data_IF_989073726900
#
_entry.id   IF_989073726900
#
_cell.length_a   1.000
_cell.length_b   1.000
_cell.length_c   1.000
_cell.angle_alpha   90.00
_cell.angle_beta   90.00
_cell.angle_gamma   90.00
#
_symmetry.space_group_name_H-M   'P 1'
#
loop_
_entity.id
_entity.type
_entity.pdbx_description
1 polymer ?
#
# COMPACT_ATOMS: atom_id res chain seq x y z
N UNK A 1 -3.12 -19.67 -63.71
CA UNK A 1 -4.12 -20.99 -63.18
C UNK A 1 -3.74 -21.01 -61.86
N UNK A 2 -4.93 -21.09 -60.95
CA UNK A 2 -4.27 -21.46 -59.65
C UNK A 2 -4.66 -22.98 -59.88
N UNK A 3 -2.86 -24.00 -58.90
CA UNK A 3 -2.63 -25.05 -58.87
C UNK A 3 -4.14 -26.01 -57.82
N UNK A 4 -4.81 -27.06 -58.04
CA UNK A 4 -5.53 -27.42 -57.78
C UNK A 4 -4.77 -27.77 -56.60
N UNK A 5 -6.16 -27.63 -55.55
CA UNK A 5 -5.53 -27.99 -53.74
C UNK A 5 -4.96 -29.33 -53.78
N UNK A 6 -4.16 -29.74 -53.29
CA UNK A 6 -3.93 -31.12 -53.17
C UNK A 6 -4.09 -31.95 -51.44
N UNK A 7 -4.74 -32.85 -51.50
CA UNK A 7 -4.93 -33.29 -49.62
C UNK A 7 -3.77 -32.98 -49.22
N UNK A 8 -2.54 -32.60 -49.48
CA UNK A 8 -0.94 -32.80 -49.35
C UNK A 8 -1.13 -31.28 -49.01
N UNK A 9 -0.89 -30.58 -49.62
CA UNK A 9 -1.50 -28.70 -49.51
C UNK A 9 -2.24 -28.80 -48.46
N UNK A 10 -3.51 -29.06 -49.16
CA UNK A 10 -4.78 -28.77 -47.42
C UNK A 10 -3.66 -29.25 -45.78
N UNK A 11 -3.09 -30.42 -46.00
CA UNK A 11 -3.10 -30.61 -44.39
C UNK A 11 -1.85 -30.05 -43.75
N UNK A 12 -0.83 -29.27 -44.93
CA UNK A 12 0.25 -28.53 -44.73
C UNK A 12 -0.62 -27.30 -44.28
N UNK A 13 -1.48 -26.61 -44.92
CA UNK A 13 -1.99 -25.52 -44.84
C UNK A 13 -2.90 -25.42 -42.71
N UNK A 14 -3.52 -26.39 -42.75
CA UNK A 14 -4.11 -26.91 -41.62
C UNK A 14 -3.01 -27.26 -40.10
N UNK A 15 -1.50 -27.47 -40.84
CA UNK A 15 -0.73 -27.82 -39.59
C UNK A 15 -0.78 -26.38 -39.38
N UNK A 16 0.45 -25.50 -40.48
CA UNK A 16 0.62 -24.15 -40.33
C UNK A 16 -0.45 -23.13 -39.76
N UNK A 17 -1.80 -22.87 -40.10
CA UNK A 17 -3.04 -22.42 -39.28
C UNK A 17 -2.76 -22.73 -38.01
N UNK A 18 -2.88 -23.68 -37.66
CA UNK A 18 -2.58 -24.36 -35.95
C UNK A 18 -1.60 -23.82 -35.23
N UNK A 19 -0.49 -24.44 -36.19
CA UNK A 19 0.77 -23.64 -35.53
C UNK A 19 0.70 -22.35 -34.99
N UNK A 20 0.44 -21.15 -36.25
CA UNK A 20 -0.15 -19.85 -35.77
C UNK A 20 -0.85 -19.98 -34.88
N UNK A 21 -2.19 -20.74 -34.38
CA UNK A 21 -2.91 -19.90 -33.69
C UNK A 21 -2.93 -20.81 -32.38
N UNK A 22 -2.18 -21.73 -32.12
CA UNK A 22 -1.24 -21.89 -30.89
C UNK A 22 -0.32 -21.12 -30.42
N UNK A 23 0.22 -20.89 -31.28
CA UNK A 23 1.53 -19.50 -31.14
C UNK A 23 0.99 -18.31 -30.91
N UNK A 24 -0.04 -17.63 -31.96
CA UNK A 24 -0.63 -16.69 -31.26
C UNK A 24 -1.71 -16.29 -29.79
N UNK A 25 -2.13 -17.66 -29.84
CA UNK A 25 -2.63 -17.84 -28.14
C UNK A 25 -1.86 -18.39 -26.73
N UNK A 26 -0.14 -18.60 -27.40
CA UNK A 26 0.48 -19.24 -26.45
C UNK A 26 1.34 -18.00 -26.13
N UNK A 27 1.25 -17.15 -26.86
CA UNK A 27 2.47 -15.29 -26.98
C UNK A 27 1.56 -15.09 -26.27
N UNK A 28 0.24 -14.26 -26.42
CA UNK A 28 -0.60 -13.46 -25.27
C UNK A 28 -0.67 -14.04 -23.85
N UNK A 29 -0.79 -15.80 -23.75
CA UNK A 29 -0.60 -15.78 -22.32
C UNK A 29 0.59 -15.94 -21.62
N UNK A 30 1.68 -16.23 -22.53
CA UNK A 30 2.74 -15.71 -22.11
C UNK A 30 3.18 -14.29 -21.25
N UNK A 31 2.67 -13.89 -22.10
CA UNK A 31 2.35 -11.74 -21.64
C UNK A 31 2.02 -11.80 -20.46
N UNK A 32 0.88 -12.26 -20.45
CA UNK A 32 -0.25 -12.27 -19.00
C UNK A 32 0.49 -13.39 -18.25
N UNK A 33 1.25 -14.24 -18.48
CA UNK A 33 1.67 -14.71 -17.11
C UNK A 33 3.14 -14.13 -16.62
N UNK A 34 3.97 -13.67 -17.91
CA UNK A 34 4.93 -12.45 -17.58
C UNK A 34 5.17 -11.54 -17.02
N UNK A 35 3.91 -10.90 -17.42
CA UNK A 35 3.64 -9.42 -16.83
C UNK A 35 3.22 -9.55 -15.44
N UNK A 36 3.64 -8.91 -13.95
CA UNK A 36 2.61 -8.59 -13.31
C UNK A 36 1.09 -8.16 -13.48
N UNK A 37 0.23 -8.97 -12.73
CA UNK A 37 -1.29 -8.75 -12.61
C UNK A 37 -1.48 -7.24 -12.83
N UNK A 38 -0.93 -6.37 -12.00
CA UNK A 38 -0.44 -5.05 -11.90
C UNK A 38 -0.44 -4.52 -13.12
N UNK A 39 0.75 -4.32 -13.75
CA UNK A 39 1.54 -3.98 -15.14
C UNK A 39 0.16 -4.45 -16.14
N UNK A 40 -0.39 -5.35 -16.24
CA UNK A 40 -1.39 -5.83 -17.48
C UNK A 40 -2.63 -4.90 -17.14
N UNK A 41 -2.90 -4.28 -16.24
CA UNK A 41 -4.10 -3.23 -16.24
C UNK A 41 -4.07 -1.99 -16.66
N UNK A 42 -2.21 -1.59 -16.22
CA UNK A 42 -1.52 0.03 -16.65
C UNK A 42 -1.49 -0.18 -17.88
N UNK A 43 -0.64 -1.17 -18.88
CA UNK A 43 -0.70 -1.84 -20.08
C UNK A 43 -1.67 -1.81 -20.99
N UNK A 44 -2.69 -2.23 -20.11
CA UNK A 44 -4.18 -2.76 -21.58
C UNK A 44 -4.59 -1.07 -21.47
N UNK A 45 -4.58 -0.24 -20.48
CA UNK A 45 -4.92 0.89 -20.64
C UNK A 45 -4.73 1.69 -21.84
N UNK A 46 -3.20 1.72 -22.02
CA UNK A 46 -1.91 2.17 -22.94
C UNK A 46 -2.14 1.45 -24.18
N UNK A 47 -2.45 2.00 -25.32
CA UNK A 47 -2.45 2.05 -26.47
C UNK A 47 -1.34 1.88 -27.30
N UNK A 48 0.13 1.93 -26.37
CA UNK A 48 0.97 2.07 -27.22
C UNK A 48 1.64 0.26 -27.02
N UNK A 49 1.51 -0.34 -26.31
CA UNK A 49 1.14 -1.75 -26.46
C UNK A 49 0.51 -2.56 -27.48
N UNK A 50 -0.51 -2.52 -27.06
CA UNK A 50 -1.79 -2.82 -28.19
C UNK A 50 -1.42 -2.47 -29.63
N UNK A 51 -0.65 -1.34 -29.59
CA UNK A 51 -0.03 -1.05 -30.77
C UNK A 51 1.27 -1.76 -31.20
N UNK A 52 1.95 -2.25 -30.75
CA UNK A 52 3.08 -3.19 -30.47
C UNK A 52 3.01 -4.49 -30.83
N UNK A 53 1.27 -5.24 -29.94
CA UNK A 53 1.36 -6.37 -30.18
C UNK A 53 0.85 -6.63 -31.32
N UNK A 54 -0.35 -5.87 -31.92
CA UNK A 54 -0.53 -5.65 -33.20
C UNK A 54 0.63 -5.87 -34.56
N UNK A 55 1.34 -4.74 -34.01
CA UNK A 55 2.06 -4.98 -35.00
C UNK A 55 3.46 -6.35 -34.99
N UNK A 56 3.63 -6.92 -34.14
CA UNK A 56 3.89 -8.55 -33.99
C UNK A 56 3.22 -9.32 -34.79
N UNK A 57 2.22 -9.44 -34.27
CA UNK A 57 1.21 -10.21 -34.87
C UNK A 57 1.02 -9.91 -36.08
N UNK A 58 0.54 -8.78 -36.75
CA UNK A 58 1.06 -8.38 -38.38
C UNK A 58 1.89 -9.16 -38.58
N UNK A 59 3.26 -8.80 -38.34
CA UNK A 59 4.45 -9.34 -38.41
C UNK A 59 4.31 -10.81 -38.47
N UNK A 60 4.41 -11.69 -38.01
CA UNK A 60 3.51 -13.21 -38.47
C UNK A 60 2.73 -13.63 -39.30
N UNK A 61 1.47 -12.66 -39.00
CA UNK A 61 1.03 -13.23 -40.21
C UNK A 61 1.44 -12.88 -41.60
N UNK A 62 2.43 -12.14 -42.16
CA UNK A 62 3.05 -11.65 -43.10
C UNK A 62 4.28 -12.40 -42.99
N UNK A 63 4.84 -13.18 -42.44
CA UNK A 63 5.68 -14.10 -42.30
C UNK A 63 5.17 -15.32 -42.81
N UNK A 64 4.17 -15.98 -42.43
CA UNK A 64 3.25 -17.04 -42.71
C UNK A 64 3.00 -16.86 -43.97
N UNK A 65 2.01 -15.66 -44.93
CA UNK A 65 1.26 -15.53 -45.70
C UNK A 65 2.83 -15.60 -47.17
N UNK A 66 3.75 -14.50 -46.70
CA UNK A 66 5.34 -15.29 -47.10
C UNK A 66 5.74 -16.52 -47.68
N UNK A 67 5.34 -17.31 -46.31
CA UNK A 67 5.92 -18.52 -45.85
C UNK A 67 5.23 -19.34 -46.93
N UNK A 68 4.14 -19.15 -47.12
CA UNK A 68 2.71 -19.82 -47.69
C UNK A 68 2.61 -19.64 -49.37
N UNK A 69 3.01 -18.32 -49.73
CA UNK A 69 3.04 -17.73 -51.22
C UNK A 69 4.32 -17.87 -51.51
N UNK A 70 5.52 -18.27 -50.53
CA UNK A 70 6.92 -18.27 -51.89
C UNK A 70 6.98 -19.74 -52.30
N UNK A 71 6.52 -20.85 -51.04
CA UNK A 71 6.53 -22.15 -51.06
C UNK A 71 5.25 -22.97 -51.84
N UNK A 72 4.47 -22.42 -51.65
CA UNK A 72 3.12 -22.98 -52.85
C UNK A 72 3.47 -22.85 -54.45
N UNK A 73 3.77 -21.53 -54.91
CA UNK A 73 4.35 -22.16 -56.32
C UNK A 73 5.24 -22.87 -57.07
N UNK A 74 5.82 -23.32 -56.40
CA UNK A 74 7.44 -23.93 -56.72
C UNK A 74 6.87 -25.60 -57.75
N UNK A 75 5.98 -26.79 -56.95
CA UNK A 75 5.84 -27.22 -57.94
C UNK A 75 4.72 -28.21 -56.97
N UNK A 76 4.00 -29.05 -58.04
CA UNK A 76 2.83 -30.19 -58.17
C UNK A 76 3.29 -31.40 -57.28
N UNK A 77 5.01 -31.29 -56.89
CA UNK A 77 5.67 -32.26 -55.95
C UNK A 77 5.71 -31.83 -54.51
N UNK A 78 5.56 -32.33 -53.41
CA UNK A 78 5.27 -32.66 -52.25
C UNK A 78 6.71 -31.88 -51.85
N UNK A 79 6.62 -31.01 -51.08
CA UNK A 79 8.00 -30.28 -50.37
C UNK A 79 8.46 -31.36 -49.33
N UNK A 80 9.71 -32.23 -50.20
CA UNK A 80 10.39 -33.44 -49.40
C UNK A 80 11.95 -33.33 -49.27
N UNK A 81 12.43 -33.45 -48.24
CA UNK A 81 13.95 -33.44 -47.86
C UNK A 81 14.03 -31.75 -46.90
N UNK A 82 15.40 -31.07 -47.90
CA UNK A 82 16.25 -29.91 -47.55
C UNK A 82 15.17 -28.74 -47.25
N UNK A 83 14.71 -28.38 -48.57
CA UNK A 83 13.81 -27.12 -48.45
C UNK A 83 12.53 -27.36 -46.99
N UNK A 84 12.44 -28.16 -47.08
CA UNK A 84 10.86 -28.30 -46.49
C UNK A 84 11.44 -27.70 -44.61
N UNK A 85 12.64 -28.54 -44.70
CA UNK A 85 13.71 -28.45 -43.27
C UNK A 85 13.74 -27.00 -43.28
N UNK A 86 14.31 -26.58 -44.13
CA UNK A 86 15.34 -25.07 -44.15
C UNK A 86 13.62 -23.97 -44.23
N UNK A 87 12.52 -24.24 -44.37
CA UNK A 87 11.07 -23.53 -44.40
C UNK A 87 10.94 -23.49 -42.90
N UNK A 88 10.66 -24.39 -42.42
CA UNK A 88 10.29 -25.10 -40.87
C UNK A 88 10.96 -24.31 -39.90
N UNK A 89 12.37 -24.51 -40.10
CA UNK A 89 13.67 -24.10 -39.72
C UNK A 89 13.23 -22.32 -39.46
N UNK A 90 13.22 -21.62 -40.23
CA UNK A 90 13.34 -20.00 -41.04
C UNK A 90 11.65 -19.63 -39.93
N UNK A 91 10.95 -20.17 -40.50
CA UNK A 91 9.37 -20.04 -39.23
C UNK A 91 9.13 -20.32 -38.47
N UNK A 92 9.92 -21.42 -37.61
CA UNK A 92 10.12 -21.58 -36.13
C UNK A 92 11.27 -20.77 -36.15
N UNK A 93 12.38 -20.51 -36.54
CA UNK A 93 13.36 -18.98 -35.87
C UNK A 93 12.44 -18.08 -35.82
N UNK A 94 12.07 -17.26 -36.99
CA UNK A 94 11.34 -16.15 -36.48
C UNK A 94 10.41 -16.19 -35.41
N UNK A 95 9.19 -17.04 -35.30
CA UNK A 95 8.05 -17.25 -34.06
C UNK A 95 9.44 -17.17 -32.83
N UNK A 96 10.49 -17.85 -32.65
CA UNK A 96 11.23 -17.49 -31.32
C UNK A 96 11.79 -16.37 -31.41
N UNK A 97 12.12 -15.57 -32.15
CA UNK A 97 12.39 -14.60 -32.37
C UNK A 97 11.49 -13.53 -31.82
N UNK A 98 10.72 -13.53 -32.70
CA UNK A 98 8.99 -12.91 -31.96
C UNK A 98 8.91 -12.89 -30.30
N UNK A 99 8.88 -14.21 -29.98
CA UNK A 99 8.59 -14.57 -28.02
C UNK A 99 9.91 -13.54 -27.52
N UNK A 100 11.04 -13.56 -28.06
CA UNK A 100 12.17 -13.82 -26.86
C UNK A 100 12.60 -11.96 -27.39
N UNK A 101 12.00 -11.26 -28.25
CA UNK A 101 11.60 -10.00 -28.73
C UNK A 101 10.78 -9.48 -27.95
N UNK A 102 9.47 -10.08 -27.73
CA UNK A 102 8.40 -9.61 -26.56
C UNK A 102 8.66 -9.62 -25.03
N UNK A 103 9.69 -10.99 -24.68
CA UNK A 103 9.63 -11.59 -23.43
C UNK A 103 10.83 -10.49 -22.93
N UNK A 104 11.96 -10.01 -23.87
CA UNK A 104 12.69 -9.37 -23.74
C UNK A 104 12.02 -7.31 -23.49
N UNK A 105 11.22 -7.71 -24.53
CA UNK A 105 10.77 -6.33 -24.36
C UNK A 105 9.96 -6.08 -22.90
N UNK A 106 8.96 -6.77 -22.55
CA UNK A 106 8.25 -7.14 -20.88
C UNK A 106 9.68 -6.72 -19.83
N UNK A 107 10.47 -7.61 -20.48
CA UNK A 107 11.23 -7.44 -19.17
C UNK A 107 12.28 -5.57 -19.20
N UNK A 108 12.51 -5.35 -20.01
CA UNK A 108 12.40 -4.01 -20.70
C UNK A 108 11.89 -2.91 -20.21
N UNK A 109 10.41 -3.33 -19.90
CA UNK A 109 9.48 -2.19 -19.47
C UNK A 109 10.62 -2.09 -18.11
N UNK A 110 11.22 -1.02 -18.24
CA UNK A 110 11.48 -0.57 -16.70
C UNK A 110 10.49 -0.02 -16.04
N UNK A 111 10.38 -0.71 -14.64
CA UNK A 111 9.39 -0.10 -13.46
C UNK A 111 9.32 1.15 -13.21
N UNK A 112 10.92 2.10 -13.23
CA UNK A 112 11.45 3.34 -13.27
C UNK A 112 10.14 3.62 -14.12
N UNK A 113 10.43 4.10 -15.82
CA UNK A 113 10.08 4.44 -16.47
C UNK A 113 8.51 4.52 -16.70
N UNK A 114 8.29 3.50 -16.38
CA UNK A 114 6.18 3.19 -16.17
C UNK A 114 5.79 4.29 -14.98
N UNK A 115 6.57 3.93 -13.64
CA UNK A 115 6.21 4.99 -12.89
C UNK A 115 6.27 6.02 -12.44
N UNK A 116 7.46 6.74 -13.40
CA UNK A 116 7.59 8.13 -14.12
C UNK A 116 6.72 8.46 -14.58
N UNK A 117 6.21 7.29 -16.19
CA UNK A 117 5.13 8.37 -16.92
C UNK A 117 4.03 8.03 -16.44
N UNK A 118 3.67 7.85 -15.16
CA UNK A 118 2.30 7.86 -14.48
C UNK A 118 2.55 9.33 -13.48
N UNK A 119 3.48 9.58 -12.81
CA UNK A 119 3.64 10.78 -12.12
C UNK A 119 3.46 12.10 -13.17
N UNK A 120 4.01 11.86 -14.85
CA UNK A 120 3.67 12.87 -15.94
C UNK A 120 2.60 13.18 -16.31
N UNK A 121 1.88 11.65 -16.25
CA UNK A 121 0.17 11.84 -16.63
C UNK A 121 -0.21 12.63 -15.46
N UNK A 122 -0.02 12.64 -13.88
CA UNK A 122 -0.70 13.30 -13.06
C UNK A 122 -0.63 14.41 -13.22
N UNK A 123 1.12 14.71 -13.30
CA UNK A 123 0.80 16.33 -13.58
C UNK A 123 0.18 16.89 -14.27
N UNK A 124 0.34 16.10 -15.50
CA UNK A 124 -0.37 16.64 -16.94
C UNK A 124 -2.31 17.07 -16.62
N UNK A 125 -2.85 15.99 -15.79
CA UNK A 125 -3.93 16.09 -15.10
C UNK A 125 -4.59 16.75 -13.97
N UNK A 126 -3.44 17.42 -13.49
CA UNK A 126 -3.65 18.17 -12.31
C UNK A 126 -3.57 19.79 -13.01
N UNK A 127 -3.04 19.57 -14.05
CA UNK A 127 -2.52 21.17 -14.55
C UNK A 127 -3.93 20.86 -15.79
N UNK A 128 -4.42 20.11 -15.94
CA UNK A 128 -5.69 20.64 -16.51
C UNK A 128 -7.10 20.33 -15.57
N UNK A 129 -7.35 20.52 -14.24
CA UNK A 129 -7.97 20.02 -13.28
C UNK A 129 -9.02 19.16 -13.94
N UNK A 130 -8.51 18.07 -14.52
CA UNK A 130 -8.81 16.62 -14.48
C UNK A 130 -8.50 15.53 -13.64
N UNK A 131 -9.27 14.85 -12.76
CA UNK A 131 -9.46 14.18 -11.87
C UNK A 131 -8.18 13.16 -12.61
N UNK A 132 -6.97 12.76 -11.43
CA UNK A 132 -6.19 12.52 -11.42
C UNK A 132 -5.84 11.15 -11.19
N UNK A 133 -7.27 10.40 -10.50
CA UNK A 133 -7.39 9.65 -9.53
C UNK A 133 -7.34 8.12 -10.01
N UNK A 134 -7.75 7.84 -11.71
CA UNK A 134 -7.09 6.85 -12.48
C UNK A 134 -6.21 6.55 -12.67
N UNK A 135 -5.32 7.74 -12.59
CA UNK A 135 -3.62 7.62 -12.82
C UNK A 135 -3.06 7.14 -11.43
N UNK A 136 -3.36 7.69 -10.33
CA UNK A 136 -3.29 7.31 -9.13
C UNK A 136 -3.37 5.64 -8.81
N UNK A 137 -4.60 5.72 -9.37
CA UNK A 137 -5.15 4.11 -8.94
C UNK A 137 -4.01 3.12 -9.49
N UNK A 138 -3.64 3.46 -10.52
CA UNK A 138 -3.04 2.80 -11.72
C UNK A 138 -1.58 2.72 -10.92
N UNK A 139 -0.90 4.12 -10.17
CA UNK A 139 0.35 3.87 -9.38
C UNK A 139 0.37 2.86 -8.00
N UNK A 140 -0.75 2.75 -7.48
CA UNK A 140 -1.52 2.03 -6.10
C UNK A 140 -1.18 1.01 -6.44
N UNK A 141 -2.19 0.44 -7.20
CA UNK A 141 -2.00 -1.10 -8.09
C UNK A 141 -0.50 -1.63 -8.21
N UNK A 142 0.61 -0.57 -8.66
CA UNK A 142 1.19 -1.10 -9.39
C UNK A 142 2.20 -1.32 -7.55
N UNK A 143 2.47 -0.27 -6.90
CA UNK A 143 2.79 -0.85 -5.62
C UNK A 143 2.44 -1.51 -4.99
N UNK A 144 1.17 -2.11 -4.75
CA UNK A 144 0.60 -3.18 -4.11
C UNK A 144 0.90 -4.14 -4.64
N UNK A 145 1.56 -4.41 -5.96
CA UNK A 145 2.63 -5.44 -6.57
C UNK A 145 3.59 -5.50 -6.65
N UNK A 146 3.77 -4.40 -6.16
CA UNK A 146 5.65 -4.07 -5.85
C UNK A 146 6.49 -5.35 -5.14
N UNK A 147 7.70 -5.85 -5.42
CA UNK A 147 8.51 -5.98 -4.21
C UNK A 147 8.88 -5.27 -3.26
N UNK A 148 9.09 -5.97 -1.80
CA UNK A 148 9.61 -5.21 -0.62
C UNK A 148 10.98 -4.34 -1.31
N UNK A 149 11.22 -3.51 -0.77
CA UNK A 149 12.47 -2.63 -0.76
C UNK A 149 12.56 -1.94 -2.44
N UNK A 150 13.39 -1.56 -3.16
CA UNK A 150 13.25 -1.20 -4.25
C UNK A 150 12.31 -0.67 -5.02
N UNK A 151 12.25 -1.61 -5.52
CA UNK A 151 10.34 -1.15 -6.38
C UNK A 151 9.36 -0.59 -5.87
N UNK A 152 9.34 -0.53 -4.14
CA UNK A 152 8.01 -0.03 -3.17
C UNK A 152 8.24 1.61 -2.89
N UNK A 153 10.29 1.63 -3.29
CA UNK A 153 10.63 2.60 -2.48
C UNK A 153 10.42 3.54 -3.75
N UNK A 154 10.02 3.34 -4.82
CA UNK A 154 9.97 4.24 -6.21
C UNK A 154 8.55 4.39 -6.44
N UNK A 155 7.55 3.83 -6.08
CA UNK A 155 6.38 3.99 -6.04
C UNK A 155 5.92 5.36 -5.00
N UNK A 156 6.88 4.93 -3.61
CA UNK A 156 6.76 5.61 -2.69
C UNK A 156 7.23 7.54 -2.89
N UNK A 157 8.51 7.35 -3.11
CA UNK A 157 9.25 8.20 -4.19
C UNK A 157 7.88 9.13 -5.02
N UNK A 158 7.54 9.08 -5.70
CA UNK A 158 7.02 8.85 -6.86
C UNK A 158 5.19 9.35 -6.38
N UNK A 159 4.89 8.98 -5.21
CA UNK A 159 3.98 9.56 -4.13
C UNK A 159 4.17 10.91 -3.79
N UNK A 160 5.35 11.09 -2.97
CA UNK A 160 5.84 12.45 -2.60
C UNK A 160 6.15 13.09 -3.99
N UNK A 161 6.37 12.98 -4.96
CA UNK A 161 6.49 13.79 -5.94
C UNK A 161 5.00 14.16 -6.09
N UNK A 162 3.82 13.64 -6.40
CA UNK A 162 2.43 13.93 -6.43
C UNK A 162 2.21 14.81 -5.73
N UNK A 163 2.23 14.23 -4.09
CA UNK A 163 2.25 14.86 -2.71
C UNK A 163 2.59 16.50 -3.23
N UNK A 164 3.76 16.29 -3.47
CA UNK A 164 4.44 18.07 -3.90
C UNK A 164 3.74 18.93 -5.06
N UNK A 165 3.64 17.97 -6.25
CA UNK A 165 2.69 18.94 -7.09
C UNK A 165 1.07 19.23 -6.56
N UNK A 166 0.88 18.75 -5.95
CA UNK A 166 -0.69 18.61 -5.58
C UNK A 166 -0.72 19.99 -4.21
N UNK A 167 0.46 19.93 -3.88
CA UNK A 167 0.46 20.99 -2.53
C UNK A 167 0.95 22.59 -3.13
N UNK A 168 1.54 22.91 -4.19
CA UNK A 168 2.22 23.33 -5.31
C UNK A 168 1.40 24.12 -5.82
N UNK A 169 0.24 23.09 -6.39
CA UNK A 169 -0.75 23.77 -7.54
C UNK A 169 -1.91 24.56 -6.39
N UNK A 170 -1.74 24.05 -5.18
CA UNK A 170 -3.07 24.46 -4.23
C UNK A 170 -3.01 25.17 -3.12
N UNK A 171 -1.57 25.32 -3.37
CA UNK A 171 -0.98 26.52 -1.71
C UNK A 171 -2.01 27.41 -1.17
N UNK A 172 -2.86 28.14 -2.28
CA UNK A 172 -4.19 29.01 -1.94
C UNK A 172 -5.49 28.49 -2.09
N UNK A 173 -5.56 27.37 -2.58
CA UNK A 173 -6.88 27.14 -3.00
C UNK A 173 -7.29 25.62 -2.38
N UNK A 174 -6.41 24.78 -1.59
CA UNK A 174 -6.72 23.75 -1.18
C UNK A 174 -7.74 23.16 -0.59
N UNK A 175 -8.53 22.52 -1.07
CA UNK A 175 -9.68 21.86 -0.34
C UNK A 175 -10.15 20.98 0.77
N UNK A 176 -8.63 20.46 1.33
CA UNK A 176 -8.59 19.39 2.52
C UNK A 176 -8.92 18.47 2.28
N UNK A 177 -9.29 17.70 0.95
CA UNK A 177 -9.81 16.83 0.27
C UNK A 177 -8.53 16.13 -0.80
N UNK A 178 -8.02 16.86 -1.11
CA UNK A 178 -6.98 16.51 -2.31
C UNK A 178 -5.94 15.46 -2.13
N UNK A 179 -5.55 15.11 -0.50
CA UNK A 179 -4.01 14.69 -0.38
C UNK A 179 -5.14 13.40 -0.08
N UNK A 180 -6.18 13.10 -0.12
CA UNK A 180 -6.96 11.63 0.61
C UNK A 180 -6.62 10.53 0.00
N UNK A 181 -6.60 10.61 -1.72
CA UNK A 181 -6.26 9.37 -2.72
C UNK A 181 -4.76 8.88 -2.16
N UNK A 182 -3.91 9.80 -1.79
CA UNK A 182 -2.47 9.48 -2.00
C UNK A 182 -2.03 9.10 -0.38
N UNK A 183 -3.04 10.07 0.89
CA UNK A 183 -2.65 9.05 2.04
C UNK A 183 -3.13 7.39 2.34
N UNK A 184 -4.83 7.42 1.69
CA UNK A 184 -4.92 5.68 1.68
C UNK A 184 -4.01 4.47 0.23
N UNK A 185 -3.74 5.78 -0.55
CA UNK A 185 -2.63 4.47 -1.40
C UNK A 185 -1.51 4.59 -0.98
N UNK A 186 -0.59 5.24 -0.15
CA UNK A 186 0.49 4.92 0.83
C UNK A 186 0.08 4.18 2.12
N UNK A 187 -0.91 3.72 1.95
CA UNK A 187 -1.34 2.26 3.18
C UNK A 187 -1.75 1.25 2.28
N UNK A 188 -2.40 0.97 1.50
CA UNK A 188 -2.69 0.20 0.58
C UNK A 188 -1.51 -0.42 0.00
N UNK A 189 -0.23 0.36 -0.87
CA UNK A 189 1.07 -0.19 -1.02
C UNK A 189 1.46 -0.92 -0.22
N UNK A 190 1.81 -0.33 1.31
CA UNK A 190 2.14 -0.67 2.48
C UNK A 190 1.85 -1.98 2.88
N UNK A 191 0.46 -1.96 3.11
CA UNK A 191 -0.40 -2.97 4.05
C UNK A 191 -1.10 -3.70 3.31
N UNK A 192 -1.83 -3.58 2.51
CA UNK A 192 -2.98 -4.25 1.60
C UNK A 192 -2.65 -4.63 0.44
N UNK A 193 -1.44 -4.41 -0.05
CA UNK A 193 -0.72 -5.32 -1.07
C UNK A 193 -0.23 -6.68 -0.92
N UNK A 194 -0.01 -7.88 -2.24
CA UNK A 194 -0.04 -8.77 -2.12
C UNK A 194 1.26 -9.00 -1.67
N UNK A 195 2.12 -7.99 -1.54
CA UNK A 195 3.27 -8.09 -0.55
C UNK A 195 3.70 -6.25 0.32
N UNK A 196 3.93 -7.64 1.68
CA UNK A 196 4.08 -6.12 2.68
C UNK A 196 5.33 -5.22 2.54
N UNK A 197 5.50 -4.26 3.04
CA UNK A 197 6.62 -3.38 3.11
C UNK A 197 7.54 -3.37 3.64
N UNK A 198 8.74 -3.23 3.32
CA UNK A 198 10.25 -3.63 4.22
C UNK A 198 10.12 -2.39 4.92
N UNK A 199 11.20 -2.38 6.12
CA UNK A 199 11.40 -1.28 7.20
C UNK A 199 11.74 -0.04 6.68
N UNK A 200 12.53 -0.49 5.86
CA UNK A 200 12.86 1.12 4.71
C UNK A 200 11.83 1.81 4.00
N UNK A 201 10.98 0.87 3.05
CA UNK A 201 9.89 1.30 2.95
C UNK A 201 9.09 1.53 3.55
N UNK A 202 8.58 1.58 4.55
CA UNK A 202 7.57 2.50 6.11
C UNK A 202 8.70 3.25 6.47
N UNK A 203 9.74 3.75 5.93
CA UNK A 203 10.64 5.09 7.25
C UNK A 203 10.52 5.96 5.79
N UNK A 204 10.71 5.59 4.60
CA UNK A 204 10.25 6.57 3.25
C UNK A 204 8.88 7.14 3.15
N UNK A 205 7.94 6.24 3.48
CA UNK A 205 6.85 7.04 3.72
C UNK A 205 6.14 7.56 4.84
N UNK A 206 7.10 7.35 6.02
CA UNK A 206 6.38 7.97 7.16
C UNK A 206 7.48 9.84 6.97
N UNK A 207 9.22 9.50 6.16
CA UNK A 207 8.97 11.04 5.43
C UNK A 207 8.17 11.82 4.42
N UNK A 208 7.43 11.03 3.79
CA UNK A 208 6.78 11.36 2.73
C UNK A 208 5.21 12.17 3.74
N UNK A 209 4.39 11.57 4.87
CA UNK A 209 4.08 12.09 5.58
C UNK A 209 4.09 13.26 6.38
N UNK A 210 5.56 13.12 6.91
CA UNK A 210 5.96 14.23 7.30
C UNK A 210 6.28 15.39 6.65
N UNK A 211 6.15 14.76 5.43
CA UNK A 211 6.36 16.03 4.11
C UNK A 211 5.61 16.96 3.78
N UNK A 212 4.11 16.09 4.01
CA UNK A 212 2.89 16.50 3.92
C UNK A 212 2.32 17.20 4.51
N UNK A 213 2.65 16.88 5.95
CA UNK A 213 2.03 18.11 7.34
C UNK A 213 3.12 19.25 7.58
N UNK A 214 4.60 18.87 7.30
CA UNK A 214 5.72 20.42 7.17
C UNK A 214 5.00 21.55 6.21
N UNK A 215 4.65 21.11 4.94
CA UNK A 215 3.85 21.49 3.71
C UNK A 215 2.47 22.12 3.93
N UNK A 216 1.26 21.71 4.89
CA UNK A 216 0.23 22.23 4.81
C UNK A 216 0.01 23.57 5.19
N UNK A 217 -0.78 24.34 4.80
CA UNK A 217 -0.89 25.01 5.66
C UNK A 217 -1.70 25.25 6.99
N UNK A 218 -1.70 26.45 8.02
CA UNK A 218 -1.93 26.09 9.25
C UNK A 218 -3.46 26.11 8.80
N UNK A 219 -3.86 27.28 8.59
CA UNK A 219 -5.45 27.01 8.27
C UNK A 219 -5.99 25.92 8.20
N UNK A 220 -5.38 25.17 7.65
CA UNK A 220 -6.14 23.39 7.32
C UNK A 220 -6.05 22.53 8.38
N UNK A 221 -5.50 22.34 9.89
CA UNK A 221 -5.22 21.64 10.47
C UNK A 221 -6.62 21.05 10.94
N UNK A 222 -7.49 21.37 10.91
CA UNK A 222 -8.69 21.24 11.30
C UNK A 222 -9.60 20.63 10.06
N UNK A 223 -8.98 20.08 8.85
CA UNK A 223 -8.94 19.72 7.46
C UNK A 223 -9.54 18.49 7.60
N UNK A 224 -10.77 17.53 6.87
CA UNK A 224 -10.30 16.39 6.62
C UNK A 224 -9.23 15.98 6.13
N UNK A 225 -8.27 15.97 5.43
CA UNK A 225 -7.19 15.41 4.84
C UNK A 225 -6.16 15.06 6.44
N UNK A 226 -6.13 16.02 7.38
CA UNK A 226 -5.72 16.08 8.87
C UNK A 226 -5.72 14.83 9.39
N UNK A 227 -7.21 14.55 9.81
CA UNK A 227 -7.41 13.76 10.42
C UNK A 227 -7.47 11.88 9.21
N UNK A 228 -7.30 12.38 7.72
CA UNK A 228 -6.87 11.21 7.39
C UNK A 228 -5.37 11.20 7.50
N UNK A 229 -4.69 11.81 7.39
CA UNK A 229 -3.12 11.66 7.80
C UNK A 229 -3.08 10.93 9.18
N UNK A 230 -3.50 11.55 10.16
CA UNK A 230 -3.70 10.72 11.08
C UNK A 230 -3.80 9.24 11.28
N UNK A 231 -5.00 9.07 10.55
CA UNK A 231 -5.41 7.95 10.42
C UNK A 231 -4.51 6.70 9.76
N UNK A 232 -4.05 7.45 8.55
CA UNK A 232 -2.72 6.64 7.72
C UNK A 232 -1.89 6.37 9.00
N UNK A 233 -1.51 7.47 9.48
CA UNK A 233 -0.04 7.42 10.35
C UNK A 233 -0.23 6.32 11.32
N UNK A 234 -1.25 6.48 12.10
CA UNK A 234 -1.67 5.46 13.47
C UNK A 234 -1.84 3.90 12.10
N UNK A 235 -2.26 3.47 11.40
CA UNK A 235 -2.58 2.46 10.33
C UNK A 235 -1.03 1.35 10.44
N UNK A 236 -0.28 2.85 9.55
CA UNK A 236 1.22 2.10 9.54
C UNK A 236 1.76 2.05 10.75
N UNK A 237 2.04 3.02 11.98
CA UNK A 237 2.67 2.46 12.72
C UNK A 237 2.24 0.94 13.63
N UNK A 238 0.71 0.82 13.66
CA UNK A 238 0.06 -0.42 14.15
C UNK A 238 0.69 -1.53 13.13
N UNK A 239 0.63 -1.58 11.67
CA UNK A 239 1.31 -2.42 11.34
C UNK A 239 2.92 -2.82 11.03
N UNK A 240 3.68 -1.78 11.28
CA UNK A 240 5.01 -2.06 11.50
C UNK A 240 4.94 -2.54 12.60
N UNK A 241 4.14 -2.11 13.80
CA UNK A 241 4.66 -2.65 15.48
C UNK A 241 4.28 -4.52 15.10
N UNK A 242 3.08 -4.54 14.44
CA UNK A 242 2.85 -6.30 14.54
C UNK A 242 3.97 -7.14 13.54
N UNK A 243 3.92 -6.53 12.51
CA UNK A 243 5.31 -7.13 11.10
C UNK A 243 6.65 -7.13 11.41
N UNK A 244 6.88 -6.03 12.40
CA UNK A 244 8.61 -6.11 12.89
C UNK A 244 8.77 -5.94 14.32
N UNK A 245 9.13 -7.50 15.10
CA UNK A 245 9.18 -7.83 16.06
C UNK A 245 10.27 -6.90 16.45
N UNK A 246 10.22 -6.14 17.61
CA UNK A 246 11.35 -5.10 17.96
C UNK A 246 12.50 -5.81 19.25
N UNK A 247 13.63 -6.30 17.99
CA UNK A 247 14.55 -6.81 18.35
C UNK A 247 15.99 -5.71 18.91
N UNK A 248 15.29 -5.11 20.12
CA UNK A 248 16.48 -4.64 21.19
C UNK A 248 16.68 -3.42 21.05
N UNK A 249 16.10 -2.82 19.75
CA UNK A 249 16.15 -1.01 19.43
C UNK A 249 14.85 -0.98 18.55
N UNK A 250 14.17 0.15 19.24
CA UNK A 250 12.88 0.84 18.79
C UNK A 250 13.58 1.67 17.24
N UNK A 251 12.95 0.96 15.94
CA UNK A 251 12.99 1.16 15.24
C UNK A 251 12.98 1.97 14.41
N UNK A 252 13.72 2.88 14.03
CA UNK A 252 14.14 4.74 13.90
C UNK A 252 12.40 4.70 12.91
N UNK A 253 12.14 3.73 12.22
CA UNK A 253 10.80 4.24 11.55
C UNK A 253 9.45 4.62 12.34
N UNK A 254 9.51 3.60 13.01
CA UNK A 254 8.50 4.22 14.48
C UNK A 254 8.31 5.22 14.68
N UNK A 255 9.17 5.72 15.36
CA UNK A 255 9.90 7.28 15.86
C UNK A 255 9.50 8.19 14.60
N UNK A 256 10.26 8.00 13.73
CA UNK A 256 9.84 8.64 12.23
C UNK A 256 8.26 9.15 11.87
N UNK A 257 7.51 7.85 11.85
CA UNK A 257 6.08 7.63 11.58
C UNK A 257 5.34 8.54 12.49
N UNK A 258 5.95 8.56 14.41
CA UNK A 258 4.82 9.18 15.52
C UNK A 258 5.65 10.87 15.54
N UNK A 259 6.48 10.69 15.52
CA UNK A 259 6.94 12.25 15.13
C UNK A 259 6.50 12.96 13.95
N UNK A 260 6.02 12.23 13.11
CA UNK A 260 5.54 13.10 11.85
C UNK A 260 4.03 13.00 12.09
N UNK A 261 3.64 12.22 13.42
CA UNK A 261 2.39 12.49 13.99
C UNK A 261 1.85 13.98 14.27
N UNK A 262 0.88 14.60 14.22
CA UNK A 262 0.13 15.91 14.59
C UNK A 262 0.32 16.05 15.80
N UNK A 263 0.51 17.19 16.50
CA UNK A 263 0.42 17.37 18.40
C UNK A 263 -0.77 17.49 18.83
N UNK A 264 -1.38 17.02 17.58
CA UNK A 264 -3.44 17.20 17.59
C UNK A 264 -3.78 15.71 17.61
N UNK A 265 -2.82 14.46 17.94
CA UNK A 265 -3.66 13.39 17.55
C UNK A 265 -4.61 12.44 18.20
N UNK A 266 -5.84 11.93 17.57
CA UNK A 266 -6.94 11.96 17.92
C UNK A 266 -6.23 10.92 18.92
N UNK A 267 -7.28 10.97 20.49
CA UNK A 267 -6.95 10.63 21.25
C UNK A 267 -7.46 9.02 21.61
N UNK A 268 -8.66 8.21 20.25
CA UNK A 268 -8.63 7.32 19.82
C UNK A 268 -7.43 6.11 19.25
N UNK A 269 -7.00 7.45 18.33
CA UNK A 269 -5.38 6.82 17.75
C UNK A 269 -4.51 6.45 18.58
N UNK A 270 -4.26 7.20 19.99
CA UNK A 270 -3.22 7.28 20.33
C UNK A 270 -3.60 6.05 21.42
N UNK A 271 -4.60 5.78 21.82
CA UNK A 271 -5.19 4.68 22.30
C UNK A 271 -5.18 3.36 22.01
N UNK A 272 -5.50 3.27 20.70
CA UNK A 272 -5.12 2.19 19.48
C UNK A 272 -3.61 1.88 19.50
N UNK A 273 -2.80 2.83 19.56
CA UNK A 273 -1.27 2.76 19.44
C UNK A 273 -0.85 2.01 20.47
N UNK A 274 -1.46 2.66 21.69
CA UNK A 274 -0.35 2.24 23.25
C UNK A 274 -0.73 0.79 23.32
N UNK A 275 -2.14 0.21 23.31
CA UNK A 275 -2.94 -1.05 23.53
C UNK A 275 -1.97 -2.20 22.37
N UNK A 276 -1.88 -1.48 21.19
CA UNK A 276 -1.27 -2.53 20.22
C UNK A 276 0.23 -2.63 20.58
N UNK A 277 1.12 -1.35 21.42
CA UNK A 277 2.47 -1.85 21.94
C UNK A 277 2.14 -2.72 22.82
N UNK A 278 1.18 -2.63 23.86
CA UNK A 278 1.09 -3.54 24.86
C UNK A 278 1.35 -5.15 24.71
N UNK A 279 0.44 -5.37 23.40
CA UNK A 279 0.63 -6.56 23.16
C UNK A 279 1.15 -7.32 22.12
N UNK A 280 1.76 -6.32 21.25
CA UNK A 280 2.79 -7.39 20.61
C UNK A 280 4.13 -7.23 21.36
N UNK A 281 4.11 -7.29 22.54
CA UNK A 281 5.42 -7.38 23.25
C UNK A 281 5.18 -7.83 24.37
N UNK A 282 5.49 -9.21 24.84
CA UNK A 282 5.46 -9.77 25.89
C UNK A 282 6.85 -9.67 26.86
N UNK A 283 8.13 -8.95 26.40
CA UNK A 283 9.10 -8.29 26.62
C UNK A 283 9.55 -7.64 26.55
N UNK A 284 9.34 -6.51 25.69
CA UNK A 284 10.34 -5.04 24.97
C UNK A 284 9.91 -4.08 25.73
N UNK A 285 11.25 -3.88 26.46
CA UNK A 285 11.24 -2.16 27.29
C UNK A 285 10.71 -1.18 26.19
N UNK A 286 10.75 -1.26 24.61
CA UNK A 286 10.28 -0.56 24.23
C UNK A 286 8.89 -0.15 23.87
N UNK A 287 8.08 -1.12 23.80
CA UNK A 287 6.41 -0.76 24.05
C UNK A 287 6.12 -0.21 25.39
N UNK A 288 6.85 -0.84 26.17
CA UNK A 288 6.26 -0.04 27.25
C UNK A 288 6.55 1.31 27.21
N UNK A 289 7.92 2.33 26.56
CA UNK A 289 7.82 3.25 25.89
C UNK A 289 6.88 3.84 25.49
N UNK A 290 6.38 3.40 24.03
CA UNK A 290 5.39 3.58 23.52
C UNK A 290 3.88 4.15 24.27
N UNK A 291 3.61 2.75 25.14
CA UNK A 291 2.57 2.66 25.94
C UNK A 291 2.66 3.83 26.73
N UNK A 292 3.43 4.48 27.14
CA UNK A 292 3.97 5.65 28.35
C UNK A 292 3.46 6.54 27.40
N UNK A 293 4.49 6.93 26.06
CA UNK A 293 3.95 7.80 25.41
C UNK A 293 2.51 8.63 24.91
N UNK A 294 2.22 7.36 24.40
CA UNK A 294 0.42 7.63 24.01
C UNK A 294 -0.45 7.64 25.29
N UNK A 295 0.01 7.49 26.43
CA UNK A 295 -0.55 7.67 27.64
C UNK A 295 -0.24 8.90 28.43
N UNK A 296 0.96 9.67 27.95
CA UNK A 296 1.13 11.05 28.05
C UNK A 296 0.41 11.94 27.14
N UNK A 297 0.35 11.74 25.62
CA UNK A 297 -0.89 12.14 24.63
C UNK A 297 -2.02 12.62 25.23
N UNK A 298 -2.40 11.26 25.46
CA UNK A 298 -3.97 11.39 26.16
C UNK A 298 -4.34 12.40 27.15
N UNK A 299 -2.86 12.53 28.27
CA UNK A 299 -2.93 13.63 29.31
C UNK A 299 -3.88 15.01 29.04
N UNK A 300 -5.06 15.24 29.45
CA UNK A 300 -5.37 16.53 29.06
C UNK A 300 -4.70 17.39 29.94
N UNK A 301 -3.96 18.75 28.79
CA UNK A 301 -3.58 19.68 29.53
C UNK A 301 -4.04 20.74 30.71
N UNK A 302 -5.31 20.91 30.83
CA UNK A 302 -5.60 20.93 32.07
C UNK A 302 -6.10 20.06 33.26
N UNK A 303 -5.39 18.95 32.84
CA UNK A 303 -5.62 17.34 33.89
C UNK A 303 -7.11 17.17 34.37
N UNK A 304 -8.14 17.99 33.95
CA UNK A 304 -9.44 17.28 34.12
C UNK A 304 -9.92 16.20 33.53
N UNK A 305 -10.58 14.95 34.03
CA UNK A 305 -10.87 13.81 33.43
C UNK A 305 -12.15 14.33 33.57
N UNK A 306 -12.87 14.63 32.62
CA UNK A 306 -14.05 14.69 32.76
C UNK A 306 -15.08 13.41 32.13
N UNK A 307 -15.15 12.25 32.38
CA UNK A 307 -15.63 10.82 31.96
C UNK A 307 -16.31 10.93 30.88
N UNK A 308 -16.72 12.18 30.59
CA UNK A 308 -17.98 12.20 29.67
C UNK A 308 -18.13 12.02 28.21
N UNK A 309 -16.79 12.52 27.47
CA UNK A 309 -16.80 12.53 26.21
C UNK A 309 -15.01 11.78 25.76
N UNK A 310 -14.49 10.98 24.56
CA UNK A 310 -13.70 10.44 24.47
C UNK A 310 -12.61 10.19 24.84
N UNK A 311 -11.83 11.10 25.22
CA UNK A 311 -10.20 11.07 25.28
C UNK A 311 -9.97 11.03 27.08
N UNK A 312 -11.05 11.07 27.89
CA UNK A 312 -11.18 10.29 29.59
C UNK A 312 -11.61 8.75 29.51
N UNK A 313 -12.06 8.43 28.42
CA UNK A 313 -12.52 6.80 28.50
C UNK A 313 -11.52 6.30 27.97
N UNK A 314 -10.64 6.87 26.88
CA UNK A 314 -9.21 6.05 26.16
C UNK A 314 -8.23 6.30 26.99
N UNK A 315 -8.16 7.29 28.18
CA UNK A 315 -6.54 6.93 28.92
C UNK A 315 -6.69 6.54 29.86
N UNK A 316 -8.43 6.34 30.72
CA UNK A 316 -9.08 5.45 31.52
C UNK A 316 -8.88 3.98 30.88
N UNK A 317 -8.93 3.45 29.89
CA UNK A 317 -8.52 2.46 29.01
C UNK A 317 -7.41 1.78 29.25
N UNK A 318 -6.34 2.66 28.50
CA UNK A 318 -4.99 2.63 28.55
C UNK A 318 -4.51 2.79 29.96
N UNK A 319 -4.55 3.09 31.05
CA UNK A 319 -4.47 3.09 32.16
C UNK A 319 -4.35 1.58 32.74
N UNK A 320 -5.71 1.04 32.61
CA UNK A 320 -5.85 -0.28 33.14
C UNK A 320 -5.28 -1.04 32.44
N UNK A 321 -5.51 -1.07 30.99
CA UNK A 321 -3.59 -2.08 30.25
C UNK A 321 -2.56 -1.77 31.36
N UNK A 322 -1.98 -0.80 31.15
CA UNK A 322 -0.81 -0.36 32.03
C UNK A 322 -0.71 -1.17 32.83
N UNK A 323 -1.94 -0.77 33.76
CA UNK A 323 -2.37 -1.29 35.56
C UNK A 323 -1.58 -2.74 35.51
N UNK A 324 -1.97 -3.46 34.72
CA UNK A 324 -2.32 -4.79 34.95
C UNK A 324 -1.00 -5.62 34.11
N UNK A 325 -0.18 -4.91 32.90
CA UNK A 325 0.75 -5.17 32.18
C UNK A 325 1.96 -5.90 32.79
N UNK A 326 2.36 -4.90 33.96
CA UNK A 326 4.06 -4.95 35.01
C UNK A 326 3.92 -4.32 35.93
N UNK A 327 4.56 -4.62 37.28
CA UNK A 327 4.85 -3.63 37.86
C UNK A 327 5.38 -2.70 38.20
N UNK A 328 6.24 -2.19 37.07
CA UNK A 328 6.92 -1.24 36.63
C UNK A 328 5.63 -0.28 36.10
N UNK A 329 5.04 -0.52 35.77
CA UNK A 329 3.69 0.06 34.55
C UNK A 329 2.39 0.83 35.45
N UNK A 330 2.34 -0.84 36.71
CA UNK A 330 1.66 -0.33 37.66
C UNK A 330 1.91 0.65 38.72
N UNK A 331 2.76 1.08 39.02
CA UNK A 331 3.82 1.72 39.81
C UNK A 331 3.52 3.41 39.00
N UNK A 332 3.54 3.60 37.89
CA UNK A 332 3.83 4.21 37.02
C UNK A 332 2.75 4.84 37.08
N UNK A 333 1.60 4.50 36.96
CA UNK A 333 -0.36 4.10 36.80
C UNK A 333 -0.90 5.02 38.53
N UNK A 334 0.04 4.25 39.52
CA UNK A 334 -0.52 4.78 40.72
C UNK A 334 0.38 6.31 41.08
N UNK A 335 1.40 6.38 40.99
CA UNK A 335 1.89 7.77 40.58
C UNK A 335 1.07 8.98 39.75
N UNK A 336 0.38 8.32 38.62
CA UNK A 336 -0.44 9.09 37.69
C UNK A 336 -1.41 9.62 38.12
N UNK A 337 -2.25 8.14 38.84
CA UNK A 337 -3.98 8.75 39.85
C UNK A 337 -2.97 9.13 41.01
N UNK A 338 -2.20 9.33 41.78
CA UNK A 338 -1.76 10.09 43.16
C UNK A 338 -1.36 12.07 42.02
N UNK A 339 -1.09 12.06 40.89
CA UNK A 339 -1.22 13.28 40.47
C UNK A 339 -2.85 14.08 39.85
N UNK A 340 -3.44 12.58 39.71
CA UNK A 340 -4.57 12.90 39.10
C UNK A 340 -6.02 13.38 40.71
N UNK A 341 -5.19 13.70 41.44
CA UNK A 341 -5.95 13.90 42.75
C UNK A 341 -7.37 14.12 42.77
N UNK A 342 -8.44 13.93 43.10
CA UNK A 342 -10.12 14.49 43.41
C UNK A 342 -10.57 14.75 41.33
N UNK A 343 -9.86 14.50 40.38
CA UNK A 343 -10.40 14.17 39.49
C UNK A 343 -10.99 13.00 38.89
N UNK A 344 -10.48 11.90 39.20
CA UNK A 344 -10.96 10.82 38.71
C UNK A 344 -12.29 10.41 39.65
N UNK A 345 -13.06 10.50 39.17
CA UNK A 345 -14.89 9.89 39.99
C UNK A 345 -15.06 8.47 39.60
N UNK A 346 -15.87 7.48 40.25
CA UNK A 346 -16.84 6.59 39.86
C UNK A 346 -17.67 6.64 38.70
N UNK A 347 -18.28 7.66 38.74
CA UNK A 347 -18.97 8.03 37.36
C UNK A 347 -18.08 8.05 35.99
N UNK A 348 -16.92 8.85 35.97
CA UNK A 348 -15.94 8.51 35.14
C UNK A 348 -15.50 7.18 34.46
N UNK A 349 -15.33 6.34 35.71
CA UNK A 349 -15.00 4.97 35.43
C UNK A 349 -15.95 4.40 34.71
N UNK A 350 -17.44 4.35 35.32
CA UNK A 350 -18.45 4.02 34.40
C UNK A 350 -18.52 4.07 33.06
N UNK A 351 -18.66 5.32 33.10
CA UNK A 351 -18.61 6.30 31.62
C UNK A 351 -17.64 5.94 30.45
N UNK A 352 -16.06 5.69 31.40
CA UNK A 352 -15.20 4.73 30.56
C UNK A 352 -15.51 3.20 30.27
N UNK A 353 -15.98 2.43 30.97
CA UNK A 353 -16.82 1.36 30.63
C UNK A 353 -17.71 1.22 30.09
N UNK A 354 -18.95 2.46 30.13
CA UNK A 354 -19.59 2.35 28.85
C UNK A 354 -19.58 2.39 27.76
N UNK A 355 -18.68 3.54 27.20
CA UNK A 355 -17.89 4.12 25.78
C UNK A 355 -17.13 2.78 25.44
N UNK A 356 -16.50 1.69 26.57
CA UNK A 356 -15.43 0.75 25.78
C UNK A 356 -16.00 -0.49 25.65
N UNK A 357 -17.75 -0.28 26.12
CA UNK A 357 -18.31 -1.55 25.60
C UNK A 357 -19.05 -0.84 24.33
N UNK A 358 -19.92 -0.06 24.31
CA UNK A 358 -20.16 0.63 22.71
C UNK A 358 -19.80 0.29 21.91
N UNK A 359 -17.81 0.45 22.15
CA UNK A 359 -17.31 0.66 20.95
C UNK A 359 -16.73 -1.29 20.49
N UNK A 360 -16.96 -1.91 21.20
CA UNK A 360 -16.99 -3.64 21.59
C UNK A 360 -15.58 -3.81 22.04
N UNK A 361 -14.86 -2.82 22.40
CA UNK A 361 -13.38 -3.21 23.37
C UNK A 361 -13.73 -4.09 24.79
N UNK A 362 -14.07 -5.27 24.59
CA UNK A 362 -14.51 -5.60 26.06
C UNK A 362 -13.45 -6.01 26.91
N UNK A 363 -12.31 -6.02 26.27
CA UNK A 363 -11.20 -6.70 27.02
C UNK A 363 -10.70 -5.44 27.82
N UNK A 364 -10.74 -4.09 27.73
CA UNK A 364 -10.07 -2.95 28.27
C UNK A 364 -11.58 -2.80 29.54
N UNK A 365 -13.12 -3.23 28.96
CA UNK A 365 -14.24 -3.02 29.51
C UNK A 365 -13.70 -4.05 30.70
N UNK A 366 -13.02 -5.37 30.84
CA UNK A 366 -12.92 -6.08 31.81
C UNK A 366 -11.82 -5.20 32.77
N UNK A 367 -10.54 -5.01 32.06
CA UNK A 367 -9.64 -4.54 32.66
C UNK A 367 -9.69 -3.62 33.70
N UNK A 368 -11.12 -2.36 32.96
CA UNK A 368 -11.67 -1.01 33.90
C UNK A 368 -11.96 -1.40 34.78
N UNK A 369 -13.23 -2.95 35.19
CA UNK A 369 -14.05 -3.33 35.96
C UNK A 369 -13.09 -4.32 37.18
N UNK A 370 -11.96 -4.62 36.86
CA UNK A 370 -10.65 -5.07 37.31
C UNK A 370 -9.47 -3.96 38.13
N UNK A 371 -9.65 -2.94 37.78
CA UNK A 371 -8.75 -1.58 38.14
C UNK A 371 -9.78 -0.82 39.14
N UNK A 372 -11.27 -0.99 38.66
CA UNK A 372 -11.41 0.03 39.81
C UNK A 372 -11.50 0.21 41.07
N UNK A 373 -11.64 -1.46 42.05
CA UNK A 373 -12.08 -1.47 43.43
C UNK A 373 -10.20 -0.74 44.00
N UNK A 374 -9.23 -1.22 42.98
CA UNK A 374 -8.15 -0.39 43.42
C UNK A 374 -8.01 0.94 43.25
N UNK A 375 -8.18 1.50 42.53
CA UNK A 375 -8.33 2.70 41.85
C UNK A 375 -9.23 3.66 42.67
N UNK A 376 -10.77 3.05 43.18
CA UNK A 376 -11.39 3.92 44.25
C UNK A 376 -10.56 4.57 45.67
N UNK A 377 -9.63 3.03 46.26
CA UNK A 377 -9.22 2.88 47.46
C UNK A 377 -7.84 3.95 46.95
N UNK A 378 -7.21 3.64 46.53
CA UNK A 378 -6.10 5.13 45.99
C UNK A 378 -6.37 6.31 45.99
N UNK A 379 -7.56 6.73 45.63
CA UNK A 379 -8.42 8.17 45.34
C UNK A 379 -8.81 8.33 46.64
N UNK A 380 -9.15 7.51 47.79
CA UNK A 380 -9.65 7.74 49.39
C UNK A 380 -8.56 8.18 49.75
N UNK A 381 -7.11 7.27 49.75
CA UNK A 381 -5.88 7.81 50.60
C UNK A 381 -5.46 8.45 50.39
N UNK A 382 -5.21 9.05 49.16
CA UNK A 382 -5.17 10.53 48.61
C UNK A 382 -6.11 11.90 48.67
N UNK A 383 -7.29 11.38 49.54
CA UNK A 383 -8.05 13.05 49.51
C UNK A 383 -7.87 13.18 51.21
N UNK A 384 -7.28 12.53 52.18
CA UNK A 384 -7.02 12.64 53.23
C UNK A 384 -5.83 13.07 53.25
#
# INVERSE_FOLDING_TARGET
MIPPLTEQWAATYLEVLAGVLVFALGVAALIIQLALPAYLHTLATRRGLWRRYTLSVTAIVGVVLVYVWALHPISDAPLTGLPALLGHALLSGALIAIVWMTVGYVRQVDSTRLVQSLVDECDVDLHRDSSFDDTLDSLIDIGGHAKAGFEKDRVISAMRQLADLVLDKYELTYDGTTLKPLLFGLETVLVHGSMHGSRENFREAAGVIKHIMDRLPEAYRDSSDMADLLSVTTALTIVVMEQFPMDGRLPATYMDILDAAPDETSDLEMFRVGITALNTSQRSHYAYEFSVRALLALLPAEGTLTGTEGNGAELLGLMAHLWFHNEGTRQLIENLLAVLEGRLTASAIDSAIGFHFSTTNFDTVDLLKRARPNWEHIAERTAL
#
